data_IF_003640370512
#
_entry.id   IF_003640370512
#
_cell.length_a   1.000
_cell.length_b   1.000
_cell.length_c   1.000
_cell.angle_alpha   90.00
_cell.angle_beta   90.00
_cell.angle_gamma   90.00
#
_symmetry.space_group_name_H-M   'P 1'
#
loop_
_entity.id
_entity.type
_entity.pdbx_description
1 polymer ?
#
# COMPACT_ATOMS: atom_id res chain seq x y z
N UNK A 1 -34.64 67.60 -16.61
CA UNK A 1 -35.18 66.39 -15.66
C UNK A 1 -33.77 65.40 -15.52
N UNK A 2 -33.11 64.68 -14.62
CA UNK A 2 -32.56 63.81 -14.86
C UNK A 2 -31.57 63.13 -16.24
N UNK A 3 -30.26 63.05 -16.09
CA UNK A 3 -29.45 62.19 -15.06
C UNK A 3 -28.28 61.51 -15.93
N UNK A 4 -27.47 62.39 -15.90
CA UNK A 4 -26.48 61.69 -16.95
C UNK A 4 -25.25 60.43 -15.85
N UNK A 5 -25.04 59.34 -15.84
CA UNK A 5 -24.06 58.47 -15.67
C UNK A 5 -23.77 57.79 -16.59
N UNK A 6 -22.27 57.81 -17.81
CA UNK A 6 -20.98 57.66 -17.39
C UNK A 6 -20.98 56.43 -16.94
N UNK A 7 -20.06 55.20 -17.80
CA UNK A 7 -18.94 54.68 -18.19
C UNK A 7 -18.85 53.30 -18.95
N UNK A 8 -18.19 53.48 -19.39
CA UNK A 8 -17.12 52.67 -20.20
C UNK A 8 -16.15 51.97 -19.52
N UNK A 9 -15.92 50.47 -19.71
CA UNK A 9 -14.80 50.12 -19.87
C UNK A 9 -14.50 48.69 -19.68
N UNK A 10 -14.06 47.95 -20.84
CA UNK A 10 -13.91 46.55 -20.78
C UNK A 10 -12.87 46.04 -19.77
N UNK A 11 -12.55 45.08 -19.10
CA UNK A 11 -11.37 44.29 -18.75
C UNK A 11 -11.29 42.82 -18.95
N UNK A 12 -10.92 42.85 -20.38
CA UNK A 12 -10.31 40.87 -20.78
C UNK A 12 -9.25 40.65 -20.23
N UNK A 13 -9.41 39.98 -18.76
CA UNK A 13 -8.24 39.54 -18.14
C UNK A 13 -8.19 37.90 -18.40
N UNK A 14 -6.96 37.55 -19.19
CA UNK A 14 -6.60 36.36 -19.96
C UNK A 14 -6.30 35.67 -18.60
N UNK A 15 -6.75 34.53 -18.29
CA UNK A 15 -6.38 33.75 -17.71
C UNK A 15 -5.25 32.60 -18.36
N UNK A 16 -3.55 32.75 -17.98
CA UNK A 16 -3.05 32.19 -18.43
C UNK A 16 -2.97 30.93 -17.68
N UNK A 17 -2.74 29.45 -18.27
CA UNK A 17 -2.30 28.11 -17.78
C UNK A 17 -1.16 28.58 -17.07
N UNK A 18 -1.01 28.19 -16.14
CA UNK A 18 0.61 27.81 -15.88
C UNK A 18 0.61 26.12 -15.33
N UNK A 19 1.07 25.88 -16.64
CA UNK A 19 1.40 24.23 -16.39
C UNK A 19 2.68 24.35 -15.45
N UNK A 20 2.15 23.94 -14.07
CA UNK A 20 3.24 23.72 -12.97
C UNK A 20 3.34 22.05 -13.20
N UNK A 21 4.97 21.60 -13.92
CA UNK A 21 5.17 20.32 -12.88
C UNK A 21 5.50 20.13 -11.65
N UNK A 22 4.72 20.13 -11.01
CA UNK A 22 4.68 19.55 -9.40
C UNK A 22 5.50 18.10 -9.84
N UNK A 23 6.65 18.28 -9.62
CA UNK A 23 7.67 17.03 -9.46
C UNK A 23 7.32 16.57 -7.73
N UNK A 24 6.18 15.71 -6.97
CA UNK A 24 6.16 15.28 -6.04
C UNK A 24 6.51 14.19 -5.58
N UNK A 25 8.00 14.34 -5.06
CA UNK A 25 8.84 13.84 -3.99
C UNK A 25 8.07 14.05 -2.44
N UNK A 26 6.87 13.08 -2.20
CA UNK A 26 6.45 13.23 -0.73
C UNK A 26 6.39 12.05 -0.09
N UNK A 27 6.75 12.01 1.10
CA UNK A 27 7.47 11.36 1.79
C UNK A 27 6.96 9.96 2.62
N UNK A 28 7.30 9.47 2.32
CA UNK A 28 7.54 8.47 3.98
C UNK A 28 6.83 8.65 4.90
N UNK A 29 5.82 8.25 5.15
CA UNK A 29 5.53 8.65 6.49
C UNK A 29 3.77 9.29 6.67
N UNK A 30 2.69 8.24 7.24
CA UNK A 30 0.99 8.95 7.27
C UNK A 30 0.35 9.37 6.22
N UNK A 31 0.08 8.39 4.82
CA UNK A 31 -1.23 8.24 4.38
C UNK A 31 -1.50 6.41 3.93
N UNK A 32 -1.78 5.34 4.82
CA UNK A 32 -2.48 4.18 3.97
C UNK A 32 -3.78 4.61 3.99
N UNK A 33 -3.75 5.38 2.48
CA UNK A 33 -4.72 5.70 1.65
C UNK A 33 -4.87 4.93 0.80
N UNK A 34 -5.44 3.62 0.28
CA UNK A 34 -4.86 2.98 -0.61
C UNK A 34 -5.55 3.18 -1.76
N UNK A 35 -5.05 2.31 -3.00
CA UNK A 35 -5.56 1.99 -4.28
C UNK A 35 -4.66 2.91 -5.07
N UNK A 36 -3.62 2.29 -5.82
CA UNK A 36 -3.09 2.31 -6.88
C UNK A 36 -4.12 3.00 -8.04
N UNK A 37 -3.89 4.04 -8.48
CA UNK A 37 -4.74 4.77 -9.89
C UNK A 37 -4.39 6.15 -9.00
N UNK A 38 -3.58 6.96 -9.67
CA UNK A 38 -3.10 8.83 -9.80
C UNK A 38 -4.79 9.55 -9.51
N UNK A 39 -4.82 9.13 -7.87
CA UNK A 39 -5.69 9.80 -7.12
C UNK A 39 -5.43 10.41 -5.72
N UNK A 40 -5.11 11.84 -5.82
CA UNK A 40 -4.67 12.12 -4.73
C UNK A 40 -6.00 11.87 -3.35
N UNK A 41 -5.90 11.61 -2.23
CA UNK A 41 -6.83 11.07 -1.86
C UNK A 41 -6.61 11.86 -0.15
N UNK A 42 -7.11 13.43 -0.11
CA UNK A 42 -6.57 14.27 0.85
C UNK A 42 -8.45 14.30 1.47
N UNK A 43 -9.22 13.61 1.35
CA UNK A 43 -10.68 14.11 1.67
C UNK A 43 -10.82 13.43 2.54
N UNK A 44 -10.62 12.50 3.39
CA UNK A 44 -11.23 11.79 4.63
C UNK A 44 -10.97 11.95 6.30
N UNK A 45 -10.16 13.01 6.49
CA UNK A 45 -9.48 13.43 7.58
C UNK A 45 -9.63 14.72 8.02
N UNK A 46 -10.45 15.72 7.15
CA UNK A 46 -10.31 17.11 7.41
C UNK A 46 -11.70 17.80 6.73
N UNK A 47 -12.93 16.91 6.49
CA UNK A 47 -13.98 17.42 6.56
C UNK A 47 -14.34 18.19 5.69
N UNK A 48 -13.44 18.24 4.51
CA UNK A 48 -14.16 19.58 3.98
C UNK A 48 -14.38 18.71 2.59
N UNK A 49 -15.59 18.71 1.88
CA UNK A 49 -15.84 17.73 0.41
C UNK A 49 -15.38 19.14 -1.13
N UNK A 50 -14.72 18.50 -1.53
CA UNK A 50 -14.03 19.03 -2.66
C UNK A 50 -13.10 18.62 -3.45
N UNK A 51 -13.61 18.24 -4.55
CA UNK A 51 -13.02 17.38 -5.97
C UNK A 51 -11.93 16.00 -5.31
N UNK A 52 -12.28 14.86 -6.12
CA UNK A 52 -11.36 13.89 -6.71
C UNK A 52 -12.10 12.96 -6.96
N UNK A 53 -12.03 12.84 -8.10
CA UNK A 53 -13.34 11.12 -8.72
C UNK A 53 -12.56 10.22 -8.94
N UNK A 54 -11.58 9.17 -7.98
CA UNK A 54 -11.10 7.83 -7.99
C UNK A 54 -12.10 7.13 -7.45
N UNK A 55 -11.61 5.68 -8.09
CA UNK A 55 -12.48 4.81 -7.80
C UNK A 55 -12.30 4.24 -5.65
N UNK A 56 -13.27 4.61 -5.41
CA UNK A 56 -13.69 3.72 -4.55
C UNK A 56 -13.17 2.76 -4.07
N UNK A 57 -12.18 3.22 -2.44
CA UNK A 57 -11.83 2.42 -1.40
C UNK A 57 -12.34 3.22 -0.11
N UNK A 58 -13.65 2.57 0.47
CA UNK A 58 -14.54 2.97 1.58
C UNK A 58 -13.23 2.48 2.28
N UNK A 59 -12.86 3.50 3.58
CA UNK A 59 -11.80 3.34 4.43
C UNK A 59 -12.82 2.86 5.73
N UNK A 60 -13.76 1.50 5.46
CA UNK A 60 -14.44 1.08 6.48
C UNK A 60 -14.16 0.71 7.35
N UNK A 61 -12.56 -0.02 7.76
CA UNK A 61 -12.24 -0.74 9.13
C UNK A 61 -11.64 0.58 9.86
N UNK A 62 -10.93 1.83 8.79
CA UNK A 62 -10.16 2.35 9.51
C UNK A 62 -9.30 1.92 10.63
N UNK A 63 -7.90 0.86 10.01
CA UNK A 63 -6.77 0.42 10.21
C UNK A 63 -6.05 1.67 9.74
N UNK A 64 -5.09 2.18 11.01
CA UNK A 64 -3.81 2.60 10.76
C UNK A 64 -2.30 1.95 10.46
N UNK A 65 -1.39 1.56 9.89
CA UNK A 65 -0.14 0.73 9.70
C UNK A 65 1.05 2.44 10.33
N UNK A 66 1.50 1.80 11.11
CA UNK A 66 2.98 2.27 11.87
C UNK A 66 4.00 1.23 12.01
N UNK A 67 5.10 1.74 12.36
CA UNK A 67 6.54 1.13 12.67
C UNK A 67 6.65 -0.01 11.84
N UNK A 68 6.32 0.76 9.80
CA UNK A 68 7.15 -0.06 8.90
C UNK A 68 8.59 -0.42 8.96
N UNK A 69 8.90 -1.62 8.99
CA UNK A 69 10.74 -1.71 8.75
C UNK A 69 10.45 -2.92 7.76
N UNK A 70 11.78 -2.76 6.86
CA UNK A 70 11.75 -3.55 6.04
C UNK A 70 13.57 -4.06 6.17
N UNK A 71 13.80 -5.21 6.41
CA UNK A 71 15.08 -5.75 5.84
C UNK A 71 15.59 -6.84 4.78
N UNK A 72 16.41 -6.77 4.81
CA UNK A 72 17.34 -8.42 3.71
C UNK A 72 17.03 -9.25 4.59
N UNK A 73 16.50 -10.42 4.53
CA UNK A 73 16.54 -11.46 5.58
C UNK A 73 17.33 -12.72 5.50
N UNK A 74 18.23 -13.13 3.93
CA UNK A 74 18.60 -13.65 3.36
C UNK A 74 19.45 -13.24 2.07
N UNK A 75 20.75 -13.65 1.73
CA UNK A 75 21.37 -13.66 0.52
C UNK A 75 20.84 -14.51 -0.34
N UNK A 76 21.37 -13.73 -1.41
CA UNK A 76 21.08 -14.80 -2.82
C UNK A 76 21.00 -16.29 -2.41
N UNK A 77 22.31 -16.94 -2.15
CA UNK A 77 23.26 -17.77 -1.85
C UNK A 77 22.37 -18.88 -0.73
N UNK A 78 21.70 -18.22 0.21
CA UNK A 78 21.21 -18.38 1.37
C UNK A 78 19.66 -19.29 0.35
N UNK A 79 19.26 -18.66 0.04
CA UNK A 79 17.57 -18.19 -1.09
C UNK A 79 17.70 -19.53 -1.88
N UNK A 80 18.73 -19.67 -2.67
CA UNK A 80 19.36 -20.61 -3.64
C UNK A 80 19.38 -22.23 -2.94
N UNK A 81 20.04 -22.34 -1.52
CA UNK A 81 19.60 -23.47 -0.83
C UNK A 81 18.49 -23.43 -0.03
N UNK A 82 18.02 -22.41 0.33
CA UNK A 82 16.80 -23.39 0.85
C UNK A 82 15.63 -23.78 -0.27
N UNK A 83 15.39 -23.30 -1.50
CA UNK A 83 14.22 -23.86 -2.94
C UNK A 83 15.10 -24.50 -3.46
N UNK A 84 16.69 -25.11 -3.33
CA UNK A 84 17.42 -25.79 -4.21
C UNK A 84 16.94 -25.16 -5.95
N UNK A 85 17.45 -24.21 -5.80
CA UNK A 85 18.02 -23.48 -7.11
C UNK A 85 18.71 -23.55 -7.60
N UNK A 86 19.10 -23.97 -9.55
CA UNK A 86 20.19 -23.06 -10.03
C UNK A 86 20.29 -21.86 -9.56
N UNK A 87 21.86 -21.64 -9.91
CA UNK A 87 22.48 -20.03 -10.09
C UNK A 87 21.54 -19.37 -10.71
N UNK A 88 20.87 -19.22 -12.01
CA UNK A 88 20.82 -18.51 -12.64
C UNK A 88 18.47 -18.89 -13.23
N UNK A 89 18.45 -17.92 -12.82
CA UNK A 89 16.64 -18.00 -13.52
C UNK A 89 16.33 -17.41 -14.80
N UNK A 90 15.57 -17.97 -15.39
CA UNK A 90 15.48 -17.50 -16.95
C UNK A 90 14.31 -16.51 -16.84
N UNK A 91 13.33 -16.00 -15.97
CA UNK A 91 12.68 -14.96 -15.74
C UNK A 91 13.07 -14.35 -14.18
N UNK A 92 12.62 -13.44 -14.13
CA UNK A 92 12.18 -12.84 -12.37
C UNK A 92 11.07 -13.71 -11.91
N UNK A 93 11.35 -13.85 -10.46
CA UNK A 93 10.65 -14.74 -9.90
C UNK A 93 10.19 -13.89 -8.83
N UNK A 94 9.62 -14.46 -7.55
CA UNK A 94 9.08 -13.72 -6.31
C UNK A 94 8.01 -14.93 -5.53
N UNK A 95 8.63 -15.82 -4.59
CA UNK A 95 7.80 -16.21 -3.54
C UNK A 95 7.56 -16.31 -2.39
N UNK A 96 6.23 -16.02 -1.57
CA UNK A 96 6.29 -15.43 -0.52
C UNK A 96 6.78 -17.27 0.79
N UNK A 97 7.48 -16.94 1.60
CA UNK A 97 7.89 -17.72 2.05
C UNK A 97 6.85 -18.06 3.35
N UNK A 98 6.92 -16.64 4.18
CA UNK A 98 5.91 -17.08 5.59
C UNK A 98 5.51 -15.47 5.55
N UNK A 99 4.07 -15.27 6.09
CA UNK A 99 3.14 -14.15 6.03
C UNK A 99 2.44 -14.33 7.53
N UNK A 100 2.20 -13.49 8.42
CA UNK A 100 1.82 -13.75 9.67
C UNK A 100 1.31 -12.66 10.51
N UNK A 101 0.56 -12.94 11.15
CA UNK A 101 -0.24 -11.63 12.24
C UNK A 101 0.08 -12.45 13.73
N UNK A 102 0.29 -11.21 14.60
CA UNK A 102 0.05 -11.53 15.71
C UNK A 102 -0.05 -10.51 16.65
N UNK A 103 -1.03 -10.48 17.73
CA UNK A 103 -1.35 -12.09 18.09
C UNK A 103 -2.76 -12.39 17.50
N UNK A 104 -2.76 -13.96 17.03
CA UNK A 104 -3.88 -14.21 16.58
C UNK A 104 -5.50 -13.69 16.87
N UNK A 105 -5.77 -13.82 18.27
CA UNK A 105 -6.86 -13.18 19.03
C UNK A 105 -6.88 -12.03 19.33
N UNK A 106 -7.56 -10.72 19.43
CA UNK A 106 -6.96 -9.95 19.37
C UNK A 106 -8.75 -8.77 20.08
N UNK A 107 -8.53 -7.88 20.60
CA UNK A 107 -10.18 -6.99 21.17
C UNK A 107 -9.24 -5.52 20.44
N UNK A 108 -10.66 -4.30 20.25
CA UNK A 108 -10.59 -3.45 20.29
C UNK A 108 -9.26 -2.96 20.86
N UNK A 109 -8.39 -1.70 20.50
CA UNK A 109 -7.36 -1.25 20.97
C UNK A 109 -6.16 -2.27 20.89
N UNK A 110 -5.85 -3.79 20.64
CA UNK A 110 -4.87 -4.36 20.39
C UNK A 110 -4.44 -3.91 19.39
N UNK A 111 -2.70 -4.14 19.86
CA UNK A 111 -1.99 -3.83 18.88
C UNK A 111 -1.75 -5.41 17.98
N UNK A 112 -1.28 -5.23 16.59
CA UNK A 112 -1.10 -6.68 15.92
C UNK A 112 0.24 -6.24 14.82
N UNK A 113 0.61 -6.88 15.00
CA UNK A 113 2.06 -6.89 14.20
C UNK A 113 1.96 -7.80 13.27
N UNK A 114 2.43 -7.42 11.81
CA UNK A 114 1.87 -8.38 10.64
C UNK A 114 3.40 -8.61 10.41
N UNK A 115 3.93 -9.30 9.54
CA UNK A 115 5.28 -10.05 9.36
C UNK A 115 4.77 -10.80 7.70
N UNK A 116 5.99 -9.98 6.77
CA UNK A 116 6.23 -10.69 5.58
C UNK A 116 7.53 -10.77 5.22
N UNK A 117 7.76 -12.39 4.82
CA UNK A 117 8.80 -12.86 4.19
C UNK A 117 8.83 -13.55 2.80
N UNK A 118 9.82 -12.52 2.33
CA UNK A 118 9.84 -13.65 0.81
C UNK A 118 10.89 -13.49 -0.58
N UNK A 119 11.28 -14.35 -1.03
CA UNK A 119 11.85 -14.12 -1.96
C UNK A 119 12.05 -13.60 -2.92
N UNK A 120 13.39 -12.62 -3.60
CA UNK A 120 13.55 -12.53 -5.27
C UNK A 120 14.57 -12.86 -5.68
N UNK A 121 14.15 -13.53 -6.88
CA UNK A 121 15.47 -14.34 -8.31
C UNK A 121 15.07 -13.54 -9.17
N UNK A 122 15.95 -13.33 -9.86
CA UNK A 122 15.80 -12.68 -11.32
C UNK A 122 17.66 -13.49 -12.06
N UNK A 123 17.46 -13.08 -13.57
CA UNK A 123 17.91 -13.76 -14.65
C UNK A 123 19.72 -12.67 -14.34
N UNK A 124 20.54 -13.50 -14.29
CA UNK A 124 21.76 -13.11 -14.01
C UNK A 124 22.22 -11.77 -15.13
N UNK A 125 22.71 -10.68 -14.47
CA UNK A 125 23.15 -9.18 -14.32
C UNK A 125 22.09 -8.99 -13.91
N UNK A 126 21.11 -8.85 -13.37
CA UNK A 126 19.76 -8.36 -12.71
C UNK A 126 20.50 -8.35 -11.08
N UNK A 127 20.67 -7.19 -10.45
CA UNK A 127 21.01 -6.95 -9.01
C UNK A 127 19.54 -6.53 -8.34
N UNK A 128 19.05 -5.76 -9.03
CA UNK A 128 17.39 -5.09 -8.41
C UNK A 128 16.50 -5.24 -9.04
N UNK A 129 15.23 -5.42 -8.56
CA UNK A 129 13.85 -5.96 -9.08
C UNK A 129 13.06 -4.88 -8.88
N UNK A 130 11.73 -4.17 -9.20
CA UNK A 130 10.72 -3.54 -9.06
C UNK A 130 10.00 -4.44 -8.75
N UNK A 131 9.37 -4.56 -7.44
CA UNK A 131 8.42 -5.25 -6.68
C UNK A 131 7.06 -4.38 -6.50
N UNK A 132 5.99 -5.25 -6.79
CA UNK A 132 4.49 -4.72 -6.01
C UNK A 132 4.12 -5.31 -4.82
N UNK A 133 4.05 -4.86 -4.02
CA UNK A 133 3.74 -5.55 -2.30
C UNK A 133 2.17 -4.95 -2.06
N UNK A 134 1.38 -5.33 -1.78
CA UNK A 134 0.26 -5.22 -1.27
C UNK A 134 -0.47 -6.08 -0.32
N UNK A 135 -1.38 -5.55 0.87
CA UNK A 135 -1.65 -6.21 1.92
C UNK A 135 -3.12 -5.71 1.84
N UNK A 136 -3.84 -6.48 1.50
CA UNK A 136 -5.53 -6.18 1.86
C UNK A 136 -6.19 -7.22 2.89
N UNK A 137 -6.76 -6.15 4.12
CA UNK A 137 -7.98 -6.59 4.54
C UNK A 137 -9.28 -7.07 4.28
N UNK A 138 -9.45 -8.46 4.92
CA UNK A 138 -10.87 -8.89 4.25
C UNK A 138 -11.75 -9.66 5.68
N UNK A 139 -12.86 -9.48 5.33
CA UNK A 139 -13.47 -10.15 6.20
C UNK A 139 -14.79 -10.62 5.79
N UNK A 140 -15.17 -11.89 6.05
CA UNK A 140 -16.38 -12.70 5.11
C UNK A 140 -15.80 -12.72 3.81
N UNK A 141 -14.48 -13.20 3.50
CA UNK A 141 -14.37 -12.96 1.93
C UNK A 141 -14.91 -11.69 1.05
N UNK A 142 -15.04 -10.22 1.86
CA UNK A 142 -15.13 -9.29 1.33
C UNK A 142 -13.80 -8.27 1.97
N UNK A 143 -13.53 -7.56 0.59
CA UNK A 143 -12.50 -6.85 1.05
C UNK A 143 -12.66 -5.63 1.47
N UNK A 144 -12.17 -5.42 2.75
CA UNK A 144 -12.83 -3.97 3.66
C UNK A 144 -11.94 -3.02 3.53
N UNK A 145 -10.82 -3.00 3.28
CA UNK A 145 -9.47 -1.85 3.63
C UNK A 145 -8.53 -2.61 2.27
N UNK A 146 -7.83 -1.96 1.74
CA UNK A 146 -6.58 -2.06 1.04
C UNK A 146 -6.08 -1.38 2.26
N UNK A 147 -5.04 -1.91 2.81
CA UNK A 147 -3.86 -1.65 3.72
C UNK A 147 -2.54 -1.05 3.56
N UNK A 148 -1.93 -1.49 2.26
CA UNK A 148 -0.64 -1.05 1.52
C UNK A 148 -0.44 -1.76 0.41
N UNK A 149 -0.47 -0.46 -0.94
CA UNK A 149 -0.06 -1.09 -2.10
C UNK A 149 0.87 -0.11 -2.59
N UNK A 150 2.18 -0.65 -3.18
CA UNK A 150 3.23 0.22 -3.43
C UNK A 150 4.40 -0.72 -3.96
N UNK A 151 5.12 -0.14 -4.81
CA UNK A 151 5.80 -0.46 -5.92
C UNK A 151 7.29 -0.25 -4.96
N UNK A 152 8.23 -1.22 -4.81
CA UNK A 152 9.41 -1.18 -3.96
C UNK A 152 10.39 -2.05 -4.92
N UNK A 153 11.46 -1.28 -4.92
CA UNK A 153 12.88 -1.65 -5.17
C UNK A 153 14.05 -3.10 -4.23
N UNK A 154 14.01 -3.74 -4.38
CA UNK A 154 14.45 -5.12 -3.94
C UNK A 154 15.65 -5.72 -4.39
N UNK A 155 16.73 -5.79 -3.36
CA UNK A 155 17.37 -6.74 -4.04
C UNK A 155 17.11 -8.07 -3.93
N UNK A 156 18.31 -9.04 -4.94
CA UNK A 156 17.68 -10.49 -4.81
C UNK A 156 18.03 -10.98 -3.57
N UNK A 157 17.46 -12.15 -3.46
CA UNK A 157 17.22 -12.87 -2.57
C UNK A 157 15.89 -12.80 -1.44
N UNK A 158 16.81 -12.67 0.04
CA UNK A 158 15.35 -12.45 0.91
C UNK A 158 15.32 -11.35 1.53
N UNK A 159 13.86 -10.72 1.41
CA UNK A 159 12.89 -9.43 1.56
C UNK A 159 12.11 -9.63 3.19
N UNK A 160 12.12 -9.11 4.53
CA UNK A 160 10.87 -9.03 4.83
C UNK A 160 10.51 -7.85 5.22
N UNK A 161 9.44 -8.04 5.43
CA UNK A 161 8.44 -6.64 5.94
C UNK A 161 8.02 -6.65 7.36
N UNK A 162 8.17 -6.16 8.05
CA UNK A 162 6.97 -5.63 9.16
C UNK A 162 6.58 -4.11 9.82
N UNK A 163 5.06 -4.91 9.76
CA UNK A 163 4.07 -3.48 10.34
C UNK A 163 3.64 -3.69 11.22
N UNK A 164 3.17 -2.62 12.31
CA UNK A 164 2.47 -2.67 13.11
C UNK A 164 0.74 -2.52 12.87
N UNK A 165 -0.07 -2.65 13.36
CA UNK A 165 -1.74 -1.64 13.19
C UNK A 165 -2.56 -2.15 14.62
N UNK A 166 -3.35 -0.70 15.01
CA UNK A 166 -4.11 -1.19 15.93
C UNK A 166 -5.84 -1.72 15.49
N UNK A 167 -6.22 -2.53 16.16
CA UNK A 167 -7.78 -2.72 16.29
C UNK A 167 -8.56 -1.60 16.38
N UNK A 168 -9.65 -1.27 15.17
CA UNK A 168 -10.31 0.00 15.38
C UNK A 168 -11.58 -0.61 16.59
N UNK A 169 -12.07 0.47 17.55
CA UNK A 169 -13.45 0.60 18.41
C UNK A 169 -14.79 -0.10 17.73
N UNK A 170 -14.84 0.46 15.97
CA UNK A 170 -16.11 0.29 15.15
C UNK A 170 -16.02 -1.41 14.59
N UNK A 171 -14.52 -2.18 14.56
CA UNK A 171 -14.42 -3.39 13.89
C UNK A 171 -15.11 -4.45 14.47
N UNK A 172 -16.36 -5.08 13.96
CA UNK A 172 -16.99 -6.52 13.98
C UNK A 172 -16.19 -7.26 14.64
N UNK A 173 -17.01 -7.94 15.72
CA UNK A 173 -16.39 -9.36 16.42
C UNK A 173 -16.11 -9.88 15.02
N UNK A 174 -15.38 -10.61 14.78
CA UNK A 174 -15.26 -12.23 13.61
C UNK A 174 -13.79 -12.17 13.03
N UNK A 175 -13.49 -13.14 11.97
CA UNK A 175 -12.27 -13.71 11.70
C UNK A 175 -12.21 -12.71 10.26
N UNK A 176 -10.85 -12.25 10.56
CA UNK A 176 -9.89 -11.30 9.35
C UNK A 176 -9.00 -12.02 8.86
N UNK A 177 -8.60 -11.46 7.38
CA UNK A 177 -7.82 -12.50 6.59
C UNK A 177 -7.06 -11.28 6.06
N UNK A 178 -5.61 -11.03 6.20
CA UNK A 178 -4.90 -10.07 5.44
C UNK A 178 -4.56 -10.71 4.77
N UNK A 179 -4.53 -10.84 2.99
CA UNK A 179 -4.14 -11.63 1.84
C UNK A 179 -2.78 -10.65 1.36
N UNK A 180 -1.59 -11.10 1.45
CA UNK A 180 -0.30 -10.41 0.95
C UNK A 180 -0.17 -10.68 -0.53
N UNK A 181 -0.02 -10.04 -1.48
CA UNK A 181 0.57 -10.16 -2.16
C UNK A 181 1.78 -9.57 -2.55
N UNK A 182 3.21 -10.45 -3.35
CA UNK A 182 3.97 -9.78 -3.73
C UNK A 182 4.34 -10.32 -5.65
N UNK A 183 4.30 -9.28 -6.26
CA UNK A 183 4.37 -9.24 -7.79
C UNK A 183 5.50 -9.11 -8.50
N UNK A 184 6.13 -9.36 -9.35
CA UNK A 184 7.43 -8.60 -10.42
C UNK A 184 7.35 -9.24 -11.28
N UNK A 185 7.38 -7.86 -12.27
CA UNK A 185 6.98 -8.89 -13.71
C UNK A 185 5.67 -9.68 -14.02
N UNK A 186 6.27 -10.47 -14.75
CA UNK A 186 4.49 -11.61 -14.99
C UNK A 186 4.62 -12.53 -13.78
N UNK A 187 5.53 -12.78 -12.87
CA UNK A 187 5.50 -13.57 -11.06
C UNK A 187 4.83 -13.20 -10.47
N UNK A 188 4.00 -13.62 -9.23
CA UNK A 188 3.27 -13.15 -8.11
C UNK A 188 3.28 -14.55 -7.30
N UNK A 189 2.91 -14.43 -5.95
CA UNK A 189 2.83 -15.12 -5.14
C UNK A 189 1.67 -14.46 -3.98
N UNK A 190 0.69 -14.89 -3.22
CA UNK A 190 -0.21 -14.71 -2.43
C UNK A 190 -0.16 -15.71 -1.31
N UNK A 191 -0.35 -14.91 -0.01
CA UNK A 191 -0.30 -15.97 0.79
C UNK A 191 -1.08 -15.17 2.46
N UNK A 192 -2.24 -15.79 2.77
CA UNK A 192 -3.17 -15.28 3.78
C UNK A 192 -2.77 -15.37 4.61
N UNK A 193 -2.55 -14.38 6.38
CA UNK A 193 -3.21 -14.84 7.14
C UNK A 193 -4.04 -14.23 8.18
N UNK A 194 -4.00 -14.59 8.87
CA UNK A 194 -5.55 -14.88 9.97
C UNK A 194 -5.56 -14.64 11.64
N UNK A 195 -6.36 -13.24 11.54
CA UNK A 195 -6.57 -13.14 13.13
C UNK A 195 -8.14 -13.13 13.46
N UNK A 196 -8.54 -13.05 14.74
CA UNK A 196 -9.85 -13.15 15.43
C UNK A 196 -10.59 -11.74 16.42
N UNK A 197 -11.19 -11.18 15.69
CA UNK A 197 -11.84 -9.98 16.65
C UNK A 197 -12.66 -10.57 17.51
N UNK A 198 -12.36 -10.59 18.99
CA UNK A 198 -13.11 -10.97 19.95
C UNK A 198 -14.24 -9.97 20.26
N UNK A 199 -15.44 -10.48 21.16
CA UNK A 199 -16.37 -9.94 21.12
C UNK A 199 -16.34 -8.97 22.57
#
# INVERSE_FOLDING_TARGET
MNKHKLKVIAAVCSGVLLTGCATMEQSAGLAALGCAGAGILTGALTGNAGAGAGAGCLALAGIALYNYHTSQTRTVQQDQQLYGYTPSVNSTEVKIRNATVSPETVRPGDTVKSTLDYSVNAPKGTQIVDVEESMILKHDGKVLQTLSERPIKRPLGGSGAEVDFTIPAKLPPGTYVIEYKVKAGTSYDVRPAVFIVGA
#
